data_IF_507375065247
#
_entry.id   IF_507375065247
#
_cell.length_a   1.000
_cell.length_b   1.000
_cell.length_c   1.000
_cell.angle_alpha   90.00
_cell.angle_beta   90.00
_cell.angle_gamma   90.00
#
_symmetry.space_group_name_H-M   'P 1'
#
loop_
_entity.id
_entity.type
_entity.pdbx_description
1 polymer ?
#
# COMPACT_ATOMS: atom_id res chain seq x y z
N UNK A 1 8.27 -34.34 -35.40
CA UNK A 1 7.75 -34.39 -34.39
C UNK A 1 8.55 -33.01 -33.62
N UNK A 2 7.73 -32.00 -34.52
CA UNK A 2 8.40 -30.54 -34.14
C UNK A 2 7.93 -30.39 -32.64
N UNK A 3 8.44 -30.61 -31.45
CA UNK A 3 8.43 -29.87 -30.48
C UNK A 3 7.77 -28.28 -30.72
N UNK A 4 6.28 -28.05 -30.61
CA UNK A 4 5.59 -26.96 -29.98
C UNK A 4 5.97 -26.17 -29.06
N UNK A 5 7.24 -25.26 -29.32
CA UNK A 5 7.76 -24.87 -27.94
C UNK A 5 6.10 -23.51 -27.60
N UNK A 6 5.81 -24.07 -26.76
CA UNK A 6 4.69 -23.34 -26.02
C UNK A 6 5.04 -22.01 -25.31
N UNK A 7 5.10 -21.20 -26.24
CA UNK A 7 5.11 -19.52 -25.65
C UNK A 7 4.69 -19.69 -24.59
N UNK A 8 5.04 -19.15 -23.51
CA UNK A 8 4.71 -18.88 -21.98
C UNK A 8 4.18 -17.26 -22.05
N UNK A 9 3.10 -17.27 -21.39
CA UNK A 9 2.78 -15.81 -21.34
C UNK A 9 3.85 -14.86 -20.39
N UNK A 10 3.43 -13.95 -20.03
CA UNK A 10 4.29 -12.82 -19.24
C UNK A 10 3.94 -13.20 -17.94
N UNK A 11 2.25 -13.82 -18.04
CA UNK A 11 1.91 -13.85 -16.26
C UNK A 11 2.42 -15.45 -15.97
N UNK A 12 2.23 -16.45 -16.94
CA UNK A 12 3.32 -17.78 -16.62
C UNK A 12 4.92 -18.11 -15.95
N UNK A 13 5.10 -16.11 -16.46
CA UNK A 13 6.53 -15.99 -16.54
C UNK A 13 6.82 -15.65 -14.99
N UNK A 14 5.89 -15.12 -14.90
CA UNK A 14 5.96 -14.15 -13.51
C UNK A 14 5.58 -15.41 -11.76
N UNK A 15 4.74 -16.13 -12.18
CA UNK A 15 4.17 -17.03 -11.29
C UNK A 15 5.11 -17.88 -11.13
N UNK A 16 6.06 -18.36 -12.32
CA UNK A 16 7.27 -19.43 -12.16
C UNK A 16 8.48 -18.33 -11.21
N UNK A 17 8.45 -17.37 -11.68
CA UNK A 17 9.52 -16.66 -10.67
C UNK A 17 9.05 -16.71 -9.06
N UNK A 18 8.30 -16.35 -8.69
CA UNK A 18 7.95 -15.85 -7.78
C UNK A 18 7.47 -17.30 -6.89
N UNK A 19 7.19 -18.45 -7.51
CA UNK A 19 7.29 -19.69 -6.86
C UNK A 19 9.22 -20.06 -7.08
N UNK A 20 10.02 -19.75 -7.76
CA UNK A 20 11.33 -20.34 -7.13
C UNK A 20 12.02 -19.13 -6.40
N UNK A 21 11.21 -17.83 -6.19
CA UNK A 21 11.70 -17.25 -5.22
C UNK A 21 11.53 -17.61 -3.41
N UNK A 22 9.81 -18.05 -3.99
CA UNK A 22 9.33 -18.76 -2.56
C UNK A 22 10.32 -20.22 -2.02
N UNK A 23 10.38 -20.73 -2.92
CA UNK A 23 11.47 -22.23 -2.65
C UNK A 23 13.00 -21.86 -2.32
N UNK A 24 13.78 -20.67 -3.16
CA UNK A 24 14.77 -20.28 -2.39
C UNK A 24 14.78 -19.49 -0.59
N UNK A 25 13.58 -19.10 -0.43
CA UNK A 25 13.00 -18.34 0.66
C UNK A 25 13.03 -19.57 1.58
N UNK A 26 12.44 -20.43 1.35
CA UNK A 26 12.18 -21.54 2.66
C UNK A 26 13.49 -22.93 2.28
N UNK A 27 14.13 -22.34 1.29
CA UNK A 27 15.31 -23.31 1.76
C UNK A 27 16.40 -22.64 2.68
N UNK A 28 16.40 -20.90 3.16
CA UNK A 28 17.08 -20.03 3.80
C UNK A 28 16.66 -20.42 5.07
N UNK A 29 15.16 -20.79 5.08
CA UNK A 29 14.56 -20.54 6.76
C UNK A 29 14.72 -22.13 7.18
N UNK A 30 14.81 -23.17 6.48
CA UNK A 30 15.23 -24.26 7.11
C UNK A 30 16.73 -25.04 7.05
N UNK A 31 17.48 -24.00 7.25
CA UNK A 31 19.36 -23.94 7.12
C UNK A 31 19.79 -23.94 8.65
N UNK A 32 18.66 -23.35 9.23
CA UNK A 32 19.16 -22.86 10.73
C UNK A 32 18.44 -24.23 11.99
N UNK A 33 19.75 -24.07 12.63
CA UNK A 33 19.58 -25.00 13.95
C UNK A 33 18.81 -24.57 14.83
N UNK A 34 18.33 -24.73 16.04
CA UNK A 34 17.87 -24.78 17.14
C UNK A 34 18.88 -24.40 18.24
N UNK A 35 19.05 -23.02 18.35
CA UNK A 35 20.20 -23.06 19.50
C UNK A 35 19.81 -23.63 20.64
N UNK A 36 20.80 -23.63 21.31
CA UNK A 36 20.98 -24.22 23.28
C UNK A 36 20.02 -23.42 23.77
N UNK A 37 19.57 -22.22 23.81
CA UNK A 37 19.23 -21.37 25.03
C UNK A 37 17.98 -20.87 23.72
N UNK A 38 17.11 -20.17 24.36
CA UNK A 38 16.33 -19.01 23.81
C UNK A 38 16.67 -17.74 24.04
N UNK A 39 17.11 -17.59 23.78
CA UNK A 39 18.19 -16.23 24.64
C UNK A 39 18.43 -15.10 22.73
N UNK A 40 18.83 -14.12 23.44
CA UNK A 40 18.87 -12.81 21.95
C UNK A 40 20.27 -13.00 21.47
N UNK A 41 21.19 -12.84 22.58
CA UNK A 41 22.53 -13.74 22.13
C UNK A 41 22.70 -14.96 21.23
N UNK A 42 22.08 -16.23 21.68
CA UNK A 42 22.07 -17.73 21.03
C UNK A 42 21.57 -17.53 19.94
N UNK A 43 20.23 -16.18 19.70
CA UNK A 43 19.70 -16.54 18.63
C UNK A 43 20.45 -15.93 17.58
N UNK A 44 21.02 -14.70 17.70
CA UNK A 44 22.23 -13.85 17.03
C UNK A 44 22.92 -14.56 16.63
N UNK A 45 24.08 -15.44 17.48
CA UNK A 45 24.94 -15.83 17.33
C UNK A 45 24.64 -17.24 16.14
N UNK A 46 23.49 -17.83 15.84
CA UNK A 46 23.05 -18.84 15.05
C UNK A 46 22.82 -18.52 13.46
N UNK A 47 22.32 -17.27 13.54
CA UNK A 47 22.15 -16.47 12.29
C UNK A 47 23.62 -16.11 11.23
N UNK A 48 23.56 -16.30 10.22
CA UNK A 48 24.04 -15.65 9.35
C UNK A 48 24.91 -14.18 9.14
N UNK A 49 25.93 -13.83 9.00
CA UNK A 49 26.24 -12.39 8.87
C UNK A 49 25.97 -11.87 7.96
N UNK A 50 25.47 -12.22 6.42
CA UNK A 50 24.26 -11.40 5.95
C UNK A 50 23.28 -10.99 6.89
N UNK A 51 22.27 -11.92 7.31
CA UNK A 51 21.42 -12.03 8.05
C UNK A 51 21.45 -10.73 9.69
N UNK A 52 22.20 -10.67 9.83
CA UNK A 52 23.16 -9.64 11.44
C UNK A 52 23.03 -8.70 10.52
N UNK A 53 23.63 -8.04 9.15
CA UNK A 53 23.64 -6.71 8.13
C UNK A 53 22.33 -6.53 8.02
N UNK A 54 21.99 -6.88 7.80
CA UNK A 54 20.40 -6.60 7.49
C UNK A 54 19.44 -6.25 8.81
N UNK A 55 19.38 -7.21 9.83
CA UNK A 55 19.06 -6.61 11.36
C UNK A 55 19.85 -5.35 11.41
N UNK A 56 21.07 -4.94 11.61
CA UNK A 56 21.95 -3.43 11.18
C UNK A 56 21.31 -2.70 10.76
N UNK A 57 21.14 -2.96 9.37
CA UNK A 57 20.64 -1.56 8.50
C UNK A 57 19.26 -1.54 8.70
N UNK A 58 18.41 -2.69 9.09
CA UNK A 58 17.04 -2.18 9.27
C UNK A 58 16.93 -1.38 10.56
N UNK A 59 17.35 -1.32 11.62
CA UNK A 59 17.94 -0.51 12.79
C UNK A 59 18.27 0.92 12.58
N UNK A 60 19.09 0.98 11.62
CA UNK A 60 19.72 1.71 11.16
C UNK A 60 21.37 2.13 12.31
N UNK A 61 21.91 1.28 12.57
CA UNK A 61 22.86 1.26 13.22
C UNK A 61 24.19 1.34 12.17
N UNK A 62 24.92 2.60 12.61
CA UNK A 62 26.38 3.27 12.00
C UNK A 62 27.03 2.69 12.53
N UNK A 63 28.55 2.89 11.75
CA UNK A 63 29.46 2.49 12.26
C UNK A 63 29.81 1.26 13.00
N UNK A 64 29.29 0.16 12.25
CA UNK A 64 29.34 -1.44 12.58
C UNK A 64 29.31 -2.25 11.89
N UNK A 65 29.64 -2.13 10.22
CA UNK A 65 29.68 -2.76 8.68
C UNK A 65 31.00 -3.52 8.85
N UNK A 66 32.29 -2.66 9.35
CA UNK A 66 33.68 -3.40 10.06
C UNK A 66 33.88 -4.61 10.71
N UNK A 67 32.78 -4.83 12.04
CA UNK A 67 32.61 -5.63 12.76
C UNK A 67 32.71 -6.79 12.47
N UNK A 68 33.41 -7.90 13.39
CA UNK A 68 33.79 -9.32 13.67
C UNK A 68 32.31 -9.18 14.22
N UNK A 69 31.59 -11.15 13.34
CA UNK A 69 30.34 -11.21 13.37
C UNK A 69 30.14 -11.40 14.52
N UNK A 70 31.19 -11.97 16.21
CA UNK A 70 31.15 -11.80 17.45
C UNK A 70 30.75 -10.24 17.68
N UNK A 71 31.34 -9.53 17.46
CA UNK A 71 31.13 -8.11 17.97
C UNK A 71 29.98 -7.57 17.03
N UNK A 72 29.84 -7.92 16.30
CA UNK A 72 27.93 -7.61 15.64
C UNK A 72 26.91 -7.80 16.85
N UNK A 73 26.97 -8.78 17.00
CA UNK A 73 26.30 -9.83 17.73
C UNK A 73 26.12 -8.87 19.06
N UNK A 74 27.10 -8.56 19.58
CA UNK A 74 27.32 -7.68 20.73
C UNK A 74 26.34 -6.21 20.96
N UNK A 75 26.99 -5.86 19.75
CA UNK A 75 26.71 -4.48 19.20
C UNK A 75 25.01 -3.91 19.16
N UNK A 76 24.10 -5.66 18.24
CA UNK A 76 22.42 -5.58 18.09
C UNK A 76 21.96 -5.57 19.02
N UNK A 77 22.21 -6.71 20.14
CA UNK A 77 21.19 -7.20 21.36
C UNK A 77 20.75 -5.30 22.23
N UNK A 78 21.76 -4.75 22.61
CA UNK A 78 20.91 -3.63 23.04
C UNK A 78 19.86 -2.56 22.19
N UNK A 79 20.26 -2.66 20.95
CA UNK A 79 19.75 -1.72 20.30
C UNK A 79 18.46 -2.41 19.37
N UNK A 80 18.28 -3.53 19.33
CA UNK A 80 17.41 -4.39 19.42
C UNK A 80 16.06 -4.29 20.26
N UNK A 81 16.71 -4.44 21.45
CA UNK A 81 15.79 -4.23 23.18
C UNK A 81 15.60 -2.80 22.74
N UNK A 82 16.25 -1.43 22.52
CA UNK A 82 15.82 -0.47 22.30
C UNK A 82 15.04 -0.02 21.39
N UNK A 83 14.88 -0.62 20.31
CA UNK A 83 14.25 -0.71 19.18
C UNK A 83 12.98 -1.06 19.08
N UNK A 84 12.59 -2.40 19.92
CA UNK A 84 11.52 -3.13 20.66
C UNK A 84 10.68 -2.36 21.09
N UNK A 85 10.92 -1.48 22.54
CA UNK A 85 10.70 -0.61 22.96
C UNK A 85 9.52 0.49 22.61
N UNK A 86 10.55 0.80 21.10
CA UNK A 86 10.02 2.03 20.44
C UNK A 86 8.98 1.44 19.25
N UNK A 87 8.66 0.45 19.03
CA UNK A 87 8.47 -0.01 17.83
C UNK A 87 6.61 -0.94 18.66
N UNK A 88 7.30 -1.56 20.16
CA UNK A 88 5.87 -2.21 20.59
C UNK A 88 4.72 -1.47 20.34
N UNK A 89 4.61 -0.10 20.71
CA UNK A 89 3.25 0.35 20.52
C UNK A 89 2.76 0.83 19.41
N UNK A 90 3.49 0.32 18.33
CA UNK A 90 2.85 0.71 16.94
C UNK A 90 2.24 -0.52 16.21
N UNK A 91 2.40 -1.62 16.97
CA UNK A 91 1.96 -2.99 16.33
C UNK A 91 0.05 -2.65 15.97
N UNK A 92 -0.27 -3.22 15.17
CA UNK A 92 -1.74 -3.62 14.66
C UNK A 92 -1.87 -4.73 15.09
N UNK A 93 -2.99 -5.22 15.40
CA UNK A 93 -3.57 -6.25 15.83
C UNK A 93 -3.38 -8.13 15.84
N UNK A 94 -3.20 -7.87 14.57
CA UNK A 94 -2.42 -8.94 14.20
C UNK A 94 -0.97 -9.35 14.38
N UNK A 95 -0.22 -8.22 14.86
CA UNK A 95 0.98 -8.52 15.56
C UNK A 95 1.03 -9.22 16.77
N UNK A 96 0.11 -8.14 17.51
CA UNK A 96 -0.58 -8.86 18.93
C UNK A 96 -0.65 -9.86 19.27
N UNK A 97 -1.15 -10.33 18.22
CA UNK A 97 -1.90 -11.54 17.95
C UNK A 97 -0.69 -12.91 18.03
N UNK A 98 0.19 -12.46 17.04
CA UNK A 98 1.43 -13.66 16.82
C UNK A 98 2.01 -13.16 17.55
N UNK A 99 2.74 -11.92 18.44
CA UNK A 99 3.23 -12.37 19.79
C UNK A 99 2.67 -12.94 20.91
N UNK A 100 1.16 -12.80 20.89
CA UNK A 100 0.77 -13.62 22.16
C UNK A 100 0.87 -15.01 22.05
N UNK A 101 0.66 -15.58 20.52
CA UNK A 101 0.73 -16.79 20.04
C UNK A 101 2.06 -17.94 21.09
N UNK A 102 3.00 -17.11 20.42
CA UNK A 102 4.27 -16.95 20.65
C UNK A 102 4.60 -16.84 22.21
N UNK A 103 4.09 -16.08 23.24
CA UNK A 103 4.22 -16.14 24.77
C UNK A 103 3.49 -17.26 24.87
N UNK A 104 1.93 -17.59 24.92
CA UNK A 104 1.82 -18.61 24.99
C UNK A 104 2.38 -19.89 25.05
N UNK A 105 3.23 -20.74 23.56
CA UNK A 105 3.66 -21.39 23.21
C UNK A 105 5.30 -21.48 23.79
N UNK A 106 5.32 -20.51 24.65
CA UNK A 106 6.77 -20.34 25.50
C UNK A 106 8.10 -19.72 24.74
N UNK A 107 7.77 -19.22 23.37
CA UNK A 107 8.66 -18.69 22.71
C UNK A 107 8.91 -19.17 21.18
N UNK A 108 8.23 -20.37 21.41
CA UNK A 108 8.50 -21.61 20.27
C UNK A 108 7.55 -22.25 19.40
N UNK A 109 7.31 -21.63 17.60
CA UNK A 109 5.76 -22.38 17.59
C UNK A 109 5.78 -23.07 16.42
N UNK A 110 5.72 -23.96 15.65
CA UNK A 110 5.32 -24.67 14.61
C UNK A 110 4.24 -24.29 13.79
N UNK A 111 3.22 -23.77 14.20
CA UNK A 111 2.07 -23.60 14.07
C UNK A 111 2.21 -22.10 12.77
N UNK A 112 2.85 -21.49 13.11
CA UNK A 112 3.11 -20.00 12.55
C UNK A 112 3.63 -20.92 10.73
N UNK A 113 2.79 -20.21 9.46
CA UNK A 113 3.20 -20.68 8.33
C UNK A 113 4.48 -20.54 7.77
N UNK A 114 5.18 -21.28 6.98
CA UNK A 114 6.37 -20.82 6.32
C UNK A 114 6.29 -20.00 5.15
N UNK A 115 5.33 -19.79 4.43
CA UNK A 115 4.78 -18.78 3.71
C UNK A 115 4.68 -17.70 3.74
N UNK A 116 4.41 -17.54 5.05
CA UNK A 116 4.62 -15.83 5.29
C UNK A 116 5.20 -15.06 5.19
N UNK A 117 5.45 -14.11 4.33
CA UNK A 117 6.54 -13.16 4.28
C UNK A 117 7.02 -12.24 5.39
N UNK A 118 5.73 -11.55 6.19
CA UNK A 118 6.00 -10.82 7.19
C UNK A 118 6.59 -11.05 8.55
N UNK A 119 6.92 -12.27 8.24
CA UNK A 119 7.82 -12.95 9.68
C UNK A 119 9.32 -12.63 9.75
N UNK A 120 9.44 -12.36 7.95
CA UNK A 120 10.81 -11.76 7.81
C UNK A 120 11.19 -10.86 7.64
N UNK A 121 10.01 -9.87 7.88
CA UNK A 121 10.33 -8.46 8.64
C UNK A 121 10.49 -8.34 9.93
N UNK A 122 9.88 -9.22 10.87
CA UNK A 122 10.16 -9.25 12.35
C UNK A 122 11.98 -9.93 12.62
N UNK A 123 11.89 -11.19 11.77
CA UNK A 123 13.10 -11.52 11.81
C UNK A 123 14.36 -10.79 11.38
N UNK A 124 14.03 -9.92 10.27
CA UNK A 124 15.03 -8.82 9.62
C UNK A 124 14.89 -7.51 10.76
N UNK A 125 14.22 -7.40 12.11
CA UNK A 125 14.21 -6.50 13.35
C UNK A 125 15.29 -6.95 14.05
N UNK A 126 15.18 -8.59 14.32
CA UNK A 126 15.62 -9.26 15.30
C UNK A 126 14.85 -9.44 16.35
N UNK A 127 13.75 -9.44 16.19
CA UNK A 127 12.52 -9.70 17.35
C UNK A 127 12.18 -11.38 17.31
N UNK A 128 12.38 -12.24 16.24
CA UNK A 128 12.63 -13.32 16.32
C UNK A 128 13.30 -14.07 15.17
N UNK A 129 13.70 -15.21 15.16
CA UNK A 129 14.27 -16.72 14.49
C UNK A 129 13.33 -17.77 14.01
N UNK A 130 14.33 -18.16 12.72
CA UNK A 130 13.62 -19.67 12.56
C UNK A 130 14.74 -20.71 12.92
N UNK A 131 14.20 -21.65 13.26
CA UNK A 131 14.84 -23.29 12.77
C UNK A 131 14.20 -24.52 12.21
N UNK A 132 15.03 -25.17 11.75
CA UNK A 132 14.99 -26.39 11.44
C UNK A 132 14.86 -27.48 12.72
N UNK A 133 13.66 -27.76 13.57
CA UNK A 133 13.97 -29.11 14.16
C UNK A 133 13.28 -30.43 14.04
N UNK A 134 14.00 -31.20 13.94
CA UNK A 134 13.32 -32.77 12.85
C UNK A 134 13.31 -32.07 11.84
N UNK A 135 11.96 -32.43 11.06
CA UNK A 135 11.36 -31.91 9.90
C UNK A 135 10.51 -30.84 9.42
N UNK A 136 10.21 -30.06 10.67
CA UNK A 136 9.64 -29.00 10.95
C UNK A 136 10.29 -27.64 10.91
N UNK A 137 9.62 -26.45 10.27
CA UNK A 137 10.29 -25.31 10.73
C UNK A 137 9.82 -24.70 12.57
N UNK A 138 10.47 -23.92 12.90
CA UNK A 138 9.72 -23.79 14.84
C UNK A 138 10.59 -22.09 14.24
N UNK A 139 9.50 -21.37 14.48
CA UNK A 139 9.53 -19.75 14.80
C UNK A 139 9.69 -19.68 15.90
N UNK A 140 10.90 -19.19 16.46
CA UNK A 140 11.03 -18.74 17.68
C UNK A 140 11.98 -17.10 18.07
N UNK A 141 10.70 -16.61 19.30
CA UNK A 141 11.19 -15.73 19.81
C UNK A 141 11.87 -15.13 21.23
N UNK A 142 12.86 -14.46 21.33
CA UNK A 142 13.89 -15.02 22.16
C UNK A 142 13.77 -13.88 23.55
N UNK A 143 14.17 -14.53 24.83
CA UNK A 143 13.28 -14.06 25.91
C UNK A 143 13.59 -12.58 26.39
N UNK A 144 14.66 -11.77 25.84
CA UNK A 144 14.56 -10.50 25.83
C UNK A 144 13.18 -10.11 25.43
N UNK A 145 12.99 -10.42 23.91
CA UNK A 145 12.03 -9.54 23.13
C UNK A 145 10.57 -10.03 24.10
N UNK A 146 10.73 -11.15 24.43
CA UNK A 146 9.44 -11.79 25.27
C UNK A 146 9.15 -10.75 26.53
N UNK A 147 9.92 -10.49 26.61
CA UNK A 147 10.13 -9.58 28.59
C UNK A 147 9.54 -8.38 27.71
N UNK A 148 10.23 -7.71 26.77
CA UNK A 148 9.68 -6.27 26.33
C UNK A 148 8.36 -6.04 26.52
N UNK A 149 8.09 -7.34 25.46
CA UNK A 149 6.27 -7.54 25.30
C UNK A 149 5.32 -7.53 26.53
N UNK A 150 5.99 -8.36 27.18
CA UNK A 150 5.09 -8.91 28.46
C UNK A 150 5.32 -7.61 29.50
N UNK A 151 5.72 -6.91 29.71
CA UNK A 151 5.83 -4.89 30.00
C UNK A 151 4.34 -4.85 29.70
N UNK A 152 3.86 -4.49 28.21
CA UNK A 152 3.03 -3.70 27.81
C UNK A 152 1.82 -4.47 28.25
N UNK A 153 1.63 -6.12 27.77
CA UNK A 153 0.89 -7.04 27.71
C UNK A 153 -0.44 -7.02 28.60
N UNK A 154 -1.17 -6.15 28.30
CA UNK A 154 -2.22 -5.67 29.28
C UNK A 154 -3.44 -5.74 28.21
N UNK A 155 -5.36 -5.50 28.50
CA UNK A 155 -5.96 -5.18 27.87
C UNK A 155 -5.74 -3.96 26.94
N UNK A 156 -5.62 -3.17 27.72
CA UNK A 156 -5.25 -1.67 27.10
C UNK A 156 -4.21 -1.39 25.89
N UNK A 157 -3.44 -2.53 26.39
CA UNK A 157 -1.97 -2.42 24.83
C UNK A 157 -3.28 -3.49 23.87
N UNK A 158 -3.82 -4.41 23.79
CA UNK A 158 -4.54 -5.15 23.05
C UNK A 158 -5.59 -3.76 22.24
N UNK A 159 -6.33 -3.54 23.14
CA UNK A 159 -6.88 -1.95 22.76
C UNK A 159 -6.39 -1.51 21.81
N UNK A 160 -5.23 -1.12 22.19
CA UNK A 160 -4.29 -0.20 21.31
C UNK A 160 -3.88 -0.59 20.08
N UNK A 161 -3.38 -1.93 20.27
CA UNK A 161 -3.52 -2.69 18.66
C UNK A 161 -4.47 -2.62 17.95
N UNK A 162 -5.53 -2.91 18.70
CA UNK A 162 -6.79 -2.63 17.93
C UNK A 162 -7.12 -1.45 17.12
N UNK A 163 -6.87 -0.21 17.99
CA UNK A 163 -6.82 1.14 17.23
C UNK A 163 -5.95 1.41 16.47
N UNK A 164 -4.77 0.81 16.24
CA UNK A 164 -3.44 1.17 15.27
C UNK A 164 -4.36 0.13 14.37
N UNK A 165 -4.52 -0.56 14.37
CA UNK A 165 -5.37 -1.65 13.07
C UNK A 165 -6.70 -0.66 12.35
N UNK A 166 -7.42 0.13 13.10
CA UNK A 166 -8.17 0.92 12.67
C UNK A 166 -7.92 2.21 12.12
N UNK A 167 -6.74 2.84 12.22
CA UNK A 167 -6.04 4.00 11.75
C UNK A 167 -5.74 3.38 10.87
N UNK A 168 -5.24 2.31 10.41
CA UNK A 168 -4.54 1.76 9.27
C UNK A 168 -5.72 1.82 8.62
N UNK A 169 -6.59 0.81 8.70
CA UNK A 169 -7.75 0.77 7.83
C UNK A 169 -8.03 1.76 7.29
N UNK A 170 -8.58 3.29 8.07
CA UNK A 170 -8.97 4.75 7.78
C UNK A 170 -8.19 5.35 6.51
N UNK A 171 -6.84 4.83 7.01
CA UNK A 171 -5.37 5.72 6.23
C UNK A 171 -5.47 5.04 4.50
N UNK A 172 -5.89 3.20 4.77
CA UNK A 172 -5.51 2.98 3.53
C UNK A 172 -7.35 3.20 2.50
N UNK A 173 -7.81 3.64 3.37
CA UNK A 173 -9.30 3.85 2.51
C UNK A 173 -8.74 5.11 2.25
N UNK A 174 -8.43 6.38 3.11
CA UNK A 174 -8.55 7.63 2.46
C UNK A 174 -7.42 7.72 0.96
N UNK A 175 -6.41 7.15 0.90
CA UNK A 175 -5.48 6.61 0.36
C UNK A 175 -5.93 6.33 -0.89
N UNK A 176 -6.84 5.16 -0.80
CA UNK A 176 -7.45 4.80 -1.88
C UNK A 176 -8.51 5.93 -3.11
N UNK A 177 -9.06 6.87 -2.31
CA UNK A 177 -9.51 7.36 -2.67
C UNK A 177 -8.69 9.21 -3.34
N UNK A 178 -7.42 9.79 -2.67
CA UNK A 178 -6.49 10.20 -3.00
C UNK A 178 -5.19 10.26 -3.22
N UNK A 179 -4.69 9.07 -3.39
CA UNK A 179 -3.47 8.35 -3.94
C UNK A 179 -2.65 8.35 -3.46
N UNK A 180 -2.01 9.95 -2.26
CA UNK A 180 -1.10 10.31 -1.51
C UNK A 180 -1.53 11.57 -0.35
N UNK A 181 -1.29 11.46 0.64
CA UNK A 181 -1.46 12.87 1.75
C UNK A 181 0.13 12.55 2.76
N UNK A 182 0.19 13.71 2.87
CA UNK A 182 1.43 14.33 3.58
C UNK A 182 1.02 13.49 5.55
N UNK A 183 1.91 13.44 6.04
CA UNK A 183 1.69 12.79 7.68
C UNK A 183 0.65 14.15 8.08
N UNK A 184 0.56 15.21 8.26
CA UNK A 184 -0.34 16.30 8.98
C UNK A 184 -1.88 16.47 8.27
N UNK A 185 -1.64 16.12 6.80
CA UNK A 185 -3.47 16.07 6.06
C UNK A 185 -3.68 14.76 6.36
N UNK A 186 -2.95 13.64 6.27
CA UNK A 186 -3.22 12.40 6.83
C UNK A 186 -3.92 12.18 8.04
N UNK A 187 -2.77 12.84 8.97
CA UNK A 187 -3.71 12.58 10.67
C UNK A 187 -4.47 13.76 10.46
N UNK A 188 -4.86 14.77 10.61
CA UNK A 188 -6.34 15.50 10.65
C UNK A 188 -7.43 15.17 9.60
N UNK A 189 -7.09 14.02 9.08
CA UNK A 189 -8.57 13.38 8.31
C UNK A 189 -8.50 12.19 9.15
N UNK A 190 -7.67 11.41 9.40
CA UNK A 190 -8.11 10.14 9.89
C UNK A 190 -8.51 10.27 11.44
N UNK A 191 -7.80 11.34 12.01
CA UNK A 191 -8.19 11.30 13.86
C UNK A 191 -9.24 11.81 13.48
N UNK A 192 -9.83 13.21 12.77
CA UNK A 192 -11.41 13.67 12.36
C UNK A 192 -12.18 12.35 12.05
N UNK A 193 -12.02 11.03 11.87
CA UNK A 193 -13.21 10.19 11.78
C UNK A 193 -13.00 9.25 13.39
N UNK A 194 -11.95 9.40 14.07
CA UNK A 194 -11.85 8.81 15.55
C UNK A 194 -13.23 9.69 16.20
N UNK A 195 -13.07 8.15 17.29
CA UNK A 195 -14.06 8.73 18.51
C UNK A 195 -13.00 9.71 19.58
N UNK A 196 -13.93 10.92 19.95
CA UNK A 196 -13.51 11.93 20.70
C UNK A 196 -12.27 11.14 22.16
N UNK A 197 -12.63 10.39 22.70
CA UNK A 197 -11.72 10.07 23.50
C UNK A 197 -10.11 9.16 22.92
N UNK A 198 -10.63 8.36 21.77
CA UNK A 198 -9.49 7.81 20.73
C UNK A 198 -8.61 8.97 20.46
N UNK A 199 -9.21 9.93 19.79
CA UNK A 199 -8.80 11.11 18.78
C UNK A 199 -7.64 11.92 20.17
N UNK A 200 -7.79 12.03 21.38
CA UNK A 200 -7.33 13.00 22.55
C UNK A 200 -5.92 12.28 22.97
N UNK A 201 -6.22 10.61 22.87
CA UNK A 201 -5.02 9.85 23.07
C UNK A 201 -3.94 9.58 21.92
N UNK A 202 -4.61 10.02 20.98
CA UNK A 202 -3.36 9.94 19.66
C UNK A 202 -2.65 11.15 18.99
N UNK A 203 -1.16 10.86 19.68
CA UNK A 203 -0.43 11.85 19.11
C UNK A 203 -0.04 11.37 17.63
N UNK A 204 0.41 12.95 17.22
CA UNK A 204 0.98 12.71 15.84
C UNK A 204 2.04 11.80 15.75
N UNK A 205 2.94 12.01 16.68
CA UNK A 205 4.44 10.81 16.48
C UNK A 205 3.71 9.48 16.50
N UNK A 206 2.92 9.28 17.66
CA UNK A 206 2.39 7.81 17.47
C UNK A 206 1.98 7.60 16.21
N UNK A 207 1.05 8.28 15.62
CA UNK A 207 0.13 8.11 14.35
C UNK A 207 1.26 7.81 13.42
N UNK A 208 2.93 8.81 13.01
CA UNK A 208 3.55 8.74 12.51
C UNK A 208 4.29 7.20 12.13
N UNK A 209 4.18 6.55 13.71
CA UNK A 209 4.87 5.13 13.91
C UNK A 209 4.20 4.00 13.78
N UNK A 210 2.70 4.18 13.81
CA UNK A 210 1.69 3.25 12.90
C UNK A 210 1.99 3.21 11.56
N UNK A 211 1.62 4.37 10.97
CA UNK A 211 2.00 4.39 9.54
C UNK A 211 3.31 3.53 9.09
N UNK A 212 4.06 4.07 9.31
CA UNK A 212 5.67 3.66 9.31
C UNK A 212 5.52 1.77 9.57
N UNK A 213 4.87 1.25 10.77
CA UNK A 213 4.91 -0.03 10.80
C UNK A 213 4.22 -0.51 10.07
N UNK A 214 2.62 -0.08 9.90
CA UNK A 214 1.81 -0.66 8.51
C UNK A 214 2.43 -0.98 7.36
N UNK A 215 3.55 0.46 6.66
CA UNK A 215 3.79 0.19 5.75
C UNK A 215 4.94 -0.96 5.71
N UNK A 216 5.47 -2.02 6.79
CA UNK A 216 6.29 -2.99 6.57
C UNK A 216 5.14 -4.22 6.57
N UNK A 217 4.07 -4.08 7.36
CA UNK A 217 3.10 -5.34 7.42
C UNK A 217 2.18 -5.55 6.29
N UNK A 218 1.45 -4.25 5.94
CA UNK A 218 0.20 -4.17 4.96
C UNK A 218 1.27 -4.14 3.60
N UNK A 219 0.27 -4.20 2.74
CA UNK A 219 0.72 -4.10 0.95
C UNK A 219 0.13 -2.58 0.43
N UNK A 220 -1.02 -2.41 1.17
CA UNK A 220 -1.74 -1.37 0.78
C UNK A 220 -1.78 0.12 0.84
N UNK A 221 -0.61 0.25 1.83
CA UNK A 221 0.32 1.54 1.56
C UNK A 221 1.39 1.35 1.78
N UNK A 222 2.63 2.72 1.53
CA UNK A 222 3.76 2.93 1.63
C UNK A 222 4.34 4.08 2.12
N UNK A 223 4.87 4.33 3.30
CA UNK A 223 5.15 5.43 3.87
C UNK A 223 6.76 5.76 3.14
N UNK A 224 6.45 6.88 3.02
CA UNK A 224 7.61 7.83 2.60
C UNK A 224 8.14 8.82 3.68
N UNK A 225 9.09 9.26 3.15
CA UNK A 225 9.95 10.82 4.16
C UNK A 225 8.84 11.51 4.52
N UNK A 226 7.84 11.96 3.52
CA UNK A 226 7.05 13.60 3.74
C UNK A 226 5.75 12.86 4.09
N UNK A 227 5.39 11.80 3.88
CA UNK A 227 3.22 11.37 3.56
C UNK A 227 3.29 10.04 3.36
N UNK A 228 2.47 9.20 3.24
CA UNK A 228 2.32 7.62 2.81
C UNK A 228 1.35 7.92 1.53
N UNK A 229 1.45 7.24 0.27
CA UNK A 229 1.00 6.98 -0.75
C UNK A 229 0.04 5.54 -0.78
N UNK A 230 -0.68 5.26 -1.61
CA UNK A 230 -1.48 4.02 -1.78
C UNK A 230 -0.47 3.09 -2.64
N UNK A 231 -0.23 1.97 -2.22
CA UNK A 231 0.36 0.93 -3.33
C UNK A 231 0.56 1.40 -5.02
N UNK A 232 -0.63 1.29 -5.27
CA UNK A 232 -0.59 1.43 -7.01
C UNK A 232 -0.43 3.01 -7.30
N UNK A 233 -0.32 3.56 -6.55
CA UNK A 233 0.03 5.32 -7.04
C UNK A 233 1.77 5.40 -7.96
N UNK A 234 1.81 5.70 -9.06
CA UNK A 234 3.21 5.36 -9.91
C UNK A 234 4.27 6.50 -9.45
N UNK A 235 3.54 7.81 -9.56
CA UNK A 235 4.36 9.15 -8.98
C UNK A 235 3.78 10.28 -8.07
N UNK A 236 4.42 10.20 -7.06
CA UNK A 236 3.24 11.06 -6.15
C UNK A 236 3.79 12.44 -6.60
N UNK A 237 4.77 12.90 -7.12
CA UNK A 237 5.31 14.39 -7.47
C UNK A 237 4.27 14.83 -8.85
N UNK A 238 4.01 13.89 -9.89
CA UNK A 238 2.92 14.63 -10.77
C UNK A 238 1.51 14.47 -10.06
N UNK A 239 0.86 13.47 -9.56
CA UNK A 239 -0.38 13.82 -8.68
C UNK A 239 -0.26 15.06 -7.74
N UNK A 240 0.70 15.40 -7.23
CA UNK A 240 0.80 16.80 -6.05
C UNK A 240 0.43 18.25 -7.07
N UNK A 241 1.46 17.96 -8.07
CA UNK A 241 1.52 19.07 -9.09
C UNK A 241 -0.19 19.16 -9.86
N UNK A 242 -0.79 18.01 -10.03
CA UNK A 242 -2.11 18.10 -11.07
C UNK A 242 -2.84 18.73 -10.08
N UNK A 243 -2.83 17.93 -8.81
CA UNK A 243 -3.91 18.36 -7.59
C UNK A 243 -3.67 20.06 -7.26
N UNK A 244 -2.48 20.42 -7.49
CA UNK A 244 -2.13 21.99 -7.22
C UNK A 244 -3.12 22.69 -8.10
N UNK A 245 -2.90 22.63 -9.82
CA UNK A 245 -3.83 22.97 -10.61
C UNK A 245 -5.04 23.08 -9.97
N UNK A 246 -5.72 22.35 -9.04
CA UNK A 246 -7.09 22.26 -8.60
C UNK A 246 -6.96 22.56 -7.06
N UNK A 247 -6.41 24.35 -6.89
CA UNK A 247 -6.09 24.51 -5.42
C UNK A 247 -7.41 25.00 -4.91
N UNK A 248 -8.54 25.15 -5.86
CA UNK A 248 -9.93 25.76 -5.19
C UNK A 248 -10.86 24.71 -5.00
N UNK A 249 -10.55 23.44 -5.11
CA UNK A 249 -11.02 22.40 -4.82
C UNK A 249 -10.58 22.00 -3.50
N UNK A 250 -11.72 21.50 -2.57
CA UNK A 250 -11.30 20.58 -1.89
C UNK A 250 -11.55 19.15 -1.68
N UNK A 251 -10.78 18.14 -1.06
CA UNK A 251 -10.65 16.86 -1.44
C UNK A 251 -12.68 16.32 -0.93
N UNK A 252 -12.95 15.43 -1.77
CA UNK A 252 -14.12 14.85 -1.43
C UNK A 252 -14.29 14.60 -0.13
N UNK A 253 -15.66 14.40 0.22
CA UNK A 253 -15.94 13.91 2.37
C UNK A 253 -16.50 12.54 1.84
N UNK A 254 -16.13 11.62 2.73
CA UNK A 254 -16.14 10.15 2.67
C UNK A 254 -16.58 9.82 4.48
N UNK A 255 -17.69 9.41 4.50
CA UNK A 255 -18.38 8.93 5.86
C UNK A 255 -16.88 8.00 6.51
N UNK A 256 -16.91 7.94 8.15
CA UNK A 256 -15.93 6.50 8.27
C UNK A 256 -16.16 5.04 7.52
N UNK A 257 -17.52 5.28 7.64
CA UNK A 257 -17.54 3.55 7.21
C UNK A 257 -16.99 3.49 5.46
N UNK A 258 -17.40 4.26 4.70
CA UNK A 258 -16.81 4.40 3.81
C UNK A 258 -15.48 4.26 3.52
N UNK A 259 -14.65 5.25 4.20
CA UNK A 259 -13.08 5.36 4.19
C UNK A 259 -12.83 3.31 4.90
N UNK A 260 -13.16 2.67 6.21
CA UNK A 260 -12.78 1.48 6.57
C UNK A 260 -13.38 0.54 5.40
N UNK A 261 -14.39 0.67 4.95
CA UNK A 261 -14.68 -0.38 3.72
C UNK A 261 -13.45 -0.43 2.56
N UNK A 262 -13.18 1.04 2.51
CA UNK A 262 -12.23 1.23 1.08
C UNK A 262 -11.13 0.87 1.64
N UNK A 263 -10.33 0.67 2.87
CA UNK A 263 -9.45 0.55 3.54
C UNK A 263 -9.05 -1.02 3.51
N UNK A 264 -10.11 -1.67 3.27
CA UNK A 264 -9.78 -3.51 3.48
C UNK A 264 -8.97 -3.73 2.42
N UNK A 265 -8.16 -4.96 2.44
CA UNK A 265 -6.88 -5.86 1.53
C UNK A 265 -8.16 -5.96 0.40
N UNK A 266 -7.42 -5.94 -0.67
CA UNK A 266 -8.17 -6.32 -1.84
C UNK A 266 -9.15 -5.58 -2.35
N UNK A 267 -9.71 -4.57 -1.80
CA UNK A 267 -11.18 -3.54 -1.53
C UNK A 267 -11.25 -3.70 -3.20
N UNK A 268 -12.68 -3.87 -4.03
CA UNK A 268 -12.99 -3.24 -5.06
C UNK A 268 -14.26 -1.95 -5.45
N UNK A 269 -14.47 -0.97 -5.61
CA UNK A 269 -15.43 -0.31 -5.96
C UNK A 269 -16.14 -0.88 -6.65
N UNK A 270 -17.13 -2.00 -6.09
CA UNK A 270 -17.89 -2.91 -7.33
C UNK A 270 -18.92 -1.62 -7.84
N UNK A 271 -18.94 -0.49 -7.99
CA UNK A 271 -19.79 0.18 -8.81
C UNK A 271 -20.78 -0.77 -9.94
N UNK A 272 -21.86 -0.20 -10.38
CA UNK A 272 -22.74 -0.55 -11.67
C UNK A 272 -22.16 -0.85 -12.57
N UNK A 273 -21.49 0.47 -12.69
CA UNK A 273 -20.45 0.46 -14.07
C UNK A 273 -19.04 -0.15 -14.01
N UNK A 274 -18.79 -0.70 -12.66
CA UNK A 274 -17.40 -1.54 -12.95
C UNK A 274 -18.11 -3.03 -13.17
N UNK A 275 -19.37 -3.27 -12.33
CA UNK A 275 -19.80 -4.90 -13.06
C UNK A 275 -20.71 -4.59 -14.85
N UNK A 276 -20.52 -4.00 -15.18
CA UNK A 276 -21.15 -3.37 -16.35
C UNK A 276 -19.72 -3.87 -17.78
N UNK A 277 -18.85 -3.46 -17.13
CA UNK A 277 -17.38 -3.59 -18.20
C UNK A 277 -16.99 -4.90 -17.55
N UNK A 278 -17.18 -5.47 -15.99
CA UNK A 278 -16.29 -6.59 -16.00
C UNK A 278 -17.40 -7.93 -16.84
N UNK A 279 -18.79 -7.80 -17.04
CA UNK A 279 -19.56 -7.98 -17.49
C UNK A 279 -19.55 -8.79 -19.01
N UNK A 280 -19.25 -7.38 -19.63
CA UNK A 280 -18.52 -7.62 -21.26
C UNK A 280 -17.32 -8.14 -21.70
N UNK A 281 -16.59 -8.10 -20.62
CA UNK A 281 -15.56 -9.13 -20.74
C UNK A 281 -15.52 -10.10 -20.61
N UNK A 282 -16.35 -10.92 -20.03
CA UNK A 282 -16.69 -12.26 -19.62
C UNK A 282 -18.06 -13.08 -20.85
N UNK A 283 -18.82 -11.94 -21.24
CA UNK A 283 -19.76 -12.07 -22.06
C UNK A 283 -19.17 -12.01 -23.49
N UNK A 284 -18.29 -11.10 -24.21
CA UNK A 284 -18.19 -10.79 -25.20
C UNK A 284 -16.36 -11.74 -25.53
N UNK A 285 -15.96 -12.41 -24.37
CA UNK A 285 -14.38 -12.75 -24.70
C UNK A 285 -14.23 -13.79 -23.96
N UNK A 286 -15.74 -14.64 -23.28
CA UNK A 286 -15.17 -15.78 -22.39
C UNK A 286 -14.21 -15.73 -21.23
N UNK A 287 -13.58 -14.07 -20.35
CA UNK A 287 -13.20 -14.09 -19.76
C UNK A 287 -13.85 -14.63 -18.41
N UNK A 288 -12.92 -15.54 -17.33
CA UNK A 288 -13.58 -16.02 -16.03
C UNK A 288 -13.87 -15.12 -15.04
N UNK A 289 -14.44 -15.13 -14.13
CA UNK A 289 -14.33 -13.94 -13.51
C UNK A 289 -13.02 -13.10 -12.81
N UNK A 290 -11.34 -13.92 -12.93
CA UNK A 290 -10.44 -12.91 -12.30
C UNK A 290 -10.23 -12.32 -13.71
N UNK A 291 -10.10 -13.46 -14.56
CA UNK A 291 -9.30 -12.64 -15.71
C UNK A 291 -10.57 -11.26 -16.20
N UNK A 292 -11.43 -11.04 -15.96
CA UNK A 292 -12.16 -9.98 -15.82
C UNK A 292 -11.68 -8.93 -14.62
N UNK A 293 -12.06 -8.88 -13.63
CA UNK A 293 -11.72 -8.42 -12.35
C UNK A 293 -10.37 -7.93 -12.79
N UNK A 294 -9.24 -8.56 -12.97
CA UNK A 294 -7.80 -7.80 -13.30
C UNK A 294 -7.70 -7.18 -14.44
N UNK A 295 -8.19 -7.40 -14.92
CA UNK A 295 -8.49 -6.14 -17.07
C UNK A 295 -9.24 -4.95 -16.25
N UNK A 296 -10.87 -5.01 -15.38
CA UNK A 296 -10.89 -4.13 -14.77
C UNK A 296 -10.23 -3.15 -13.43
N UNK A 297 -9.13 -3.70 -13.06
CA UNK A 297 -8.66 -3.42 -11.90
C UNK A 297 -7.39 -2.52 -12.67
N UNK A 298 -6.65 -3.11 -13.52
CA UNK A 298 -5.79 -2.59 -14.35
C UNK A 298 -6.14 -1.26 -15.11
N UNK A 299 -7.11 -0.57 -15.30
CA UNK A 299 -8.21 0.31 -15.86
C UNK A 299 -8.35 1.12 -15.14
N UNK A 300 -8.84 0.23 -14.03
CA UNK A 300 -9.11 1.66 -12.83
C UNK A 300 -7.92 2.39 -12.46
N UNK A 301 -6.78 1.51 -12.36
CA UNK A 301 -5.47 1.40 -12.00
C UNK A 301 -4.98 2.70 -12.78
N UNK A 302 -5.26 2.70 -13.82
CA UNK A 302 -4.52 3.58 -15.02
C UNK A 302 -5.76 5.11 -14.68
N UNK A 303 -6.80 5.02 -14.66
CA UNK A 303 -7.48 6.16 -14.59
C UNK A 303 -7.13 7.08 -13.31
N UNK A 304 -7.09 6.33 -12.09
CA UNK A 304 -6.66 6.64 -10.78
C UNK A 304 -5.20 7.21 -11.15
N UNK A 305 -4.15 6.97 -11.53
CA UNK A 305 -3.15 7.54 -11.84
C UNK A 305 -3.41 8.58 -12.91
N UNK A 306 -4.48 9.15 -13.60
CA UNK A 306 -4.70 10.30 -14.46
C UNK A 306 -4.35 9.92 -15.53
N UNK A 307 -4.66 8.30 -16.27
CA UNK A 307 -4.40 8.30 -17.74
C UNK A 307 -5.60 8.22 -18.39
N UNK A 308 -5.90 8.37 -19.27
CA UNK A 308 -6.80 8.60 -20.11
C UNK A 308 -7.95 7.53 -20.94
N UNK A 309 -9.25 7.95 -21.45
CA UNK A 309 -9.54 6.61 -21.96
C UNK A 309 -9.21 6.47 -23.34
N UNK A 310 -8.06 7.17 -24.27
CA UNK A 310 -7.38 6.44 -25.45
C UNK A 310 -6.49 5.46 -24.90
N UNK A 311 -5.30 5.78 -23.83
CA UNK A 311 -4.44 4.52 -22.91
C UNK A 311 -5.11 3.01 -22.72
N UNK A 312 -6.77 3.90 -21.86
CA UNK A 312 -7.32 2.80 -21.52
C UNK A 312 -7.93 1.74 -22.58
N UNK A 313 -8.40 2.25 -23.64
CA UNK A 313 -8.45 1.58 -25.18
C UNK A 313 -7.20 0.95 -25.59
N UNK A 314 -6.08 1.43 -25.71
CA UNK A 314 -4.72 0.63 -26.00
C UNK A 314 -4.44 -0.30 -25.72
N UNK A 315 -5.21 -0.35 -24.21
CA UNK A 315 -4.57 -1.55 -23.22
C UNK A 315 -5.16 -2.17 -23.81
N UNK A 316 -6.58 -2.41 -24.20
CA UNK A 316 -7.66 -3.39 -24.18
C UNK A 316 -7.58 -3.39 -25.97
N UNK A 317 -6.67 -3.12 -26.30
CA UNK A 317 -6.53 -3.23 -28.01
C UNK A 317 -5.23 -4.24 -27.79
N UNK A 318 -4.07 -4.05 -27.33
CA UNK A 318 -3.12 -4.84 -27.12
C UNK A 318 -3.71 -6.24 -26.39
N UNK A 319 -4.85 -6.12 -25.30
CA UNK A 319 -5.12 -7.06 -25.26
C UNK A 319 -5.90 -8.27 -26.19
N UNK A 320 -6.34 -7.56 -26.91
CA UNK A 320 -7.31 -8.17 -28.29
C UNK A 320 -8.98 -8.27 -27.78
N UNK A 321 -8.93 -7.18 -26.78
CA UNK A 321 -10.10 -6.93 -26.28
C UNK A 321 -11.18 -6.20 -27.26
N UNK A 322 -10.32 -5.45 -28.74
CA UNK A 322 -10.98 -4.71 -29.15
C UNK A 322 -11.10 -5.18 -30.74
N UNK A 323 -10.69 -6.69 -31.32
CA UNK A 323 -10.09 -7.08 -32.51
C UNK A 323 -11.57 -6.41 -33.79
N UNK A 324 -12.33 -6.03 -32.97
CA UNK A 324 -13.36 -5.97 -34.36
C UNK A 324 -14.55 -4.76 -33.93
N UNK A 325 -14.83 -3.94 -34.62
CA UNK A 325 -15.70 -2.84 -34.76
C UNK A 325 -16.98 -3.13 -34.14
N UNK A 326 -17.37 -4.30 -34.01
CA UNK A 326 -18.83 -4.19 -33.64
C UNK A 326 -18.19 -4.43 -31.60
N UNK A 327 -16.97 -4.72 -30.84
CA UNK A 327 -16.32 -5.07 -29.99
C UNK A 327 -16.38 -3.86 -29.26
N UNK A 328 -15.37 -2.99 -30.49
CA UNK A 328 -15.08 -1.35 -29.92
C UNK A 328 -16.02 -0.29 -29.59
N UNK A 329 -17.37 -0.99 -30.20
CA UNK A 329 -18.95 0.31 -30.35
C UNK A 329 -19.20 -0.26 -29.46
N UNK A 330 -18.88 -1.10 -28.64
CA UNK A 330 -20.02 -1.67 -27.35
C UNK A 330 -19.13 -1.44 -25.89
N UNK A 331 -17.59 -2.01 -26.30
CA UNK A 331 -16.61 -1.54 -25.01
C UNK A 331 -16.30 0.30 -24.63
N UNK A 332 -16.65 1.25 -25.96
CA UNK A 332 -16.20 2.32 -25.48
C UNK A 332 -17.17 3.17 -24.69
N UNK A 333 -18.53 3.07 -24.84
CA UNK A 333 -19.86 3.50 -24.35
C UNK A 333 -19.50 2.66 -22.34
N UNK A 334 -19.09 1.58 -22.53
CA UNK A 334 -18.60 1.06 -20.70
C UNK A 334 -17.28 1.84 -19.98
N UNK A 335 -16.26 1.96 -20.95
CA UNK A 335 -14.91 2.77 -20.48
C UNK A 335 -15.54 4.26 -19.93
N UNK A 336 -16.44 4.72 -20.62
CA UNK A 336 -16.61 6.55 -20.29
C UNK A 336 -17.81 6.47 -19.36
N UNK A 337 -19.06 5.52 -19.13
CA UNK A 337 -19.50 5.54 -17.98
C UNK A 337 -18.46 5.22 -16.61
N UNK A 338 -17.63 3.78 -16.56
CA UNK A 338 -16.85 3.84 -15.29
C UNK A 338 -16.01 4.85 -15.23
N UNK A 339 -15.12 5.54 -16.29
CA UNK A 339 -13.98 6.90 -15.77
C UNK A 339 -15.30 7.91 -15.20
N UNK A 340 -16.30 7.92 -15.27
CA UNK A 340 -16.80 9.13 -15.30
C UNK A 340 -17.77 8.91 -13.62
N UNK A 341 -17.66 7.94 -13.01
CA UNK A 341 -17.94 7.28 -11.72
C UNK A 341 -17.15 6.67 -11.01
N UNK A 342 -15.71 7.02 -11.57
CA UNK A 342 -14.30 6.35 -10.41
C UNK A 342 -14.35 7.68 -10.12
N UNK A 343 -13.76 7.55 -8.40
CA UNK A 343 -13.26 8.62 -7.60
C UNK A 343 -11.14 8.87 -8.22
N UNK A 344 -11.38 9.62 -8.97
CA UNK A 344 -10.02 10.11 -9.77
C UNK A 344 -8.83 11.05 -8.67
N UNK A 345 -7.80 10.42 -8.35
CA UNK A 345 -6.65 11.23 -7.99
C UNK A 345 -6.50 12.60 -7.80
N UNK A 346 -6.03 12.59 -9.37
CA UNK A 346 -5.96 14.10 -10.11
C UNK A 346 -7.30 15.21 -9.30
N UNK A 347 -8.59 14.41 -9.20
CA UNK A 347 -9.48 15.11 -8.62
C UNK A 347 -9.63 15.07 -7.31
N UNK A 348 -8.69 14.84 -6.53
CA UNK A 348 -9.07 14.69 -5.12
C UNK A 348 -10.19 13.96 -4.45
N UNK A 349 -9.94 12.77 -5.01
CA UNK A 349 -11.41 11.86 -4.82
C UNK A 349 -12.81 12.27 -5.43
N UNK A 350 -13.43 13.46 -6.18
CA UNK A 350 -14.15 13.30 -7.02
C UNK A 350 -14.65 12.04 -8.08
N UNK A 351 -15.67 12.04 -8.13
CA UNK A 351 -15.80 11.72 -9.70
C UNK A 351 -16.35 12.94 -10.71
N UNK A 352 -15.53 12.72 -12.07
CA UNK A 352 -15.81 13.54 -12.99
C UNK A 352 -17.62 13.71 -13.30
N UNK A 353 -18.47 12.92 -13.20
CA UNK A 353 -19.59 13.42 -12.89
C UNK A 353 -20.27 13.89 -11.91
N UNK A 354 -19.51 13.91 -10.51
CA UNK A 354 -20.23 14.52 -9.48
C UNK A 354 -19.43 16.46 -9.91
N UNK A 355 -18.69 16.29 -10.15
CA UNK A 355 -17.78 18.37 -10.42
C UNK A 355 -18.79 18.30 -11.37
N UNK A 356 -19.22 17.78 -12.56
CA UNK A 356 -19.83 18.12 -13.52
C UNK A 356 -20.95 18.76 -13.05
N UNK A 357 -21.92 18.02 -12.43
CA UNK A 357 -23.54 17.82 -11.83
C UNK A 357 -23.18 19.57 -10.89
N UNK A 358 -22.00 19.71 -10.16
CA UNK A 358 -22.02 21.41 -9.40
C UNK A 358 -21.75 22.37 -10.77
N UNK A 359 -21.47 22.03 -11.86
CA UNK A 359 -20.47 22.84 -12.33
C UNK A 359 -22.18 23.71 -13.55
N UNK A 360 -23.06 22.34 -13.39
CA UNK A 360 -24.74 23.15 -14.07
C UNK A 360 -24.69 23.25 -15.47
N UNK A 361 -23.72 22.12 -15.80
CA UNK A 361 -23.73 21.76 -17.00
C UNK A 361 -24.42 20.13 -17.37
N UNK A 362 -25.44 19.86 -18.64
CA UNK A 362 -26.26 18.41 -18.15
C UNK A 362 -25.69 16.85 -19.35
N UNK A 363 -25.94 16.30 -18.61
CA UNK A 363 -25.21 14.79 -18.55
C UNK A 363 -24.22 13.90 -19.34
N UNK A 364 -23.78 15.11 -20.41
CA UNK A 364 -22.59 14.69 -21.28
C UNK A 364 -21.43 15.39 -21.44
N UNK A 365 -20.27 15.41 -21.15
CA UNK A 365 -19.35 16.10 -21.84
C UNK A 365 -18.23 15.30 -22.57
N UNK A 366 -18.42 15.64 -24.16
CA UNK A 366 -17.13 15.22 -24.72
C UNK A 366 -15.54 15.74 -23.84
N UNK A 367 -14.35 14.87 -24.02
CA UNK A 367 -13.16 14.64 -23.07
C UNK A 367 -12.85 16.63 -23.52
N UNK A 368 -12.62 17.17 -24.46
CA UNK A 368 -11.60 18.50 -24.88
C UNK A 368 -12.69 19.40 -24.16
N UNK A 369 -13.29 19.67 -23.40
CA UNK A 369 -13.87 21.30 -22.66
C UNK A 369 -12.99 21.07 -20.93
N UNK A 370 -13.22 19.86 -20.69
CA UNK A 370 -12.35 19.86 -19.07
C UNK A 370 -10.76 20.02 -18.90
N UNK A 371 -10.07 20.14 -19.61
CA UNK A 371 -8.93 20.68 -19.66
C UNK A 371 -8.49 22.23 -20.20
N UNK A 372 -9.96 22.60 -20.43
CA UNK A 372 -10.05 24.37 -20.79
C UNK A 372 -11.19 24.94 -19.91
N UNK A 373 -10.66 24.96 -18.71
CA UNK A 373 -11.25 26.10 -18.05
C UNK A 373 -9.33 27.62 -18.60
N UNK A 374 -10.29 27.88 -19.45
CA UNK A 374 -9.54 29.12 -19.87
C UNK A 374 -9.59 30.21 -18.88
N UNK A 375 -7.98 30.34 -17.96
CA UNK A 375 -8.59 31.54 -17.39
C UNK A 375 -8.29 33.13 -18.19
N UNK A 376 -9.56 33.80 -17.56
CA UNK A 376 -10.14 34.57 -17.93
C UNK A 376 -9.09 35.80 -18.29
N UNK A 377 -8.72 36.68 -18.81
CA UNK A 377 -8.07 37.79 -19.46
C UNK A 377 -7.41 38.55 -18.28
N UNK A 378 -8.36 38.84 -17.44
CA UNK A 378 -7.95 39.06 -16.00
C UNK A 378 -8.21 38.70 -14.59
N UNK A 379 -8.40 37.54 -14.89
CA UNK A 379 -8.12 36.34 -13.64
C UNK A 379 -6.95 36.28 -13.55
N UNK A 380 -6.26 36.49 -11.74
CA UNK A 380 -5.13 35.95 -11.28
C UNK A 380 -4.45 34.96 -12.29
N UNK A 381 -3.02 34.99 -12.46
CA UNK A 381 -2.24 33.81 -13.84
C UNK A 381 -2.32 32.63 -12.49
N UNK A 382 -2.65 31.81 -13.48
CA UNK A 382 -2.77 30.37 -12.58
C UNK A 382 -1.28 29.93 -12.44
N UNK A 383 0.25 30.78 -13.06
CA UNK A 383 1.33 30.32 -12.35
C UNK A 383 1.71 30.22 -11.43
N UNK A 384 0.80 31.36 -10.22
CA UNK A 384 1.39 32.12 -9.13
C UNK A 384 1.62 33.29 -9.30
N UNK A 385 2.20 33.79 -10.24
CA UNK A 385 2.71 34.93 -10.01
C UNK A 385 2.50 36.60 -9.58
N UNK A 386 0.60 36.24 -9.10
CA UNK A 386 0.16 37.13 -8.54
C UNK A 386 0.08 38.64 -9.72
N UNK A 387 0.19 38.23 -10.72
CA UNK A 387 0.12 39.10 -12.32
C UNK A 387 -1.71 38.96 -12.92
N UNK A 388 -2.57 39.56 -13.12
CA UNK A 388 -3.70 39.36 -14.25
C UNK A 388 -2.79 38.22 -15.52
N UNK A 389 -4.08 37.05 -15.77
CA UNK A 389 -3.38 36.56 -16.79
C UNK A 389 -3.00 36.89 -17.67
N UNK A 390 -3.00 38.60 -18.85
CA UNK A 390 -3.20 38.95 -19.63
C UNK A 390 -1.89 39.75 -19.71
N UNK A 391 -0.97 39.63 -18.30
CA UNK A 391 -0.04 40.60 -18.20
C UNK A 391 1.04 39.79 -18.08
N UNK A 392 1.14 38.41 -17.82
CA UNK A 392 1.74 37.06 -17.55
C UNK A 392 1.87 36.19 -18.48
N UNK A 393 1.44 34.82 -18.19
CA UNK A 393 1.16 33.57 -19.57
C UNK A 393 0.34 33.91 -20.57
N UNK A 394 -0.66 34.57 -20.64
CA UNK A 394 -1.14 34.79 -22.01
C UNK A 394 -0.63 34.90 -23.46
N UNK A 395 0.61 35.71 -23.38
CA UNK A 395 1.36 35.86 -24.35
C UNK A 395 2.12 34.94 -24.92
N UNK A 396 2.64 34.09 -23.75
CA UNK A 396 3.22 32.54 -24.10
C UNK A 396 2.06 31.21 -24.25
N UNK A 397 0.90 31.70 -23.57
CA UNK A 397 0.11 30.66 -24.70
C UNK A 397 -0.93 31.07 -26.07
N UNK A 398 -0.43 32.24 -26.49
CA UNK A 398 -0.58 33.11 -27.55
C UNK A 398 -0.10 32.40 -28.84
N UNK A 399 1.46 32.36 -28.73
CA UNK A 399 2.51 31.98 -29.57
C UNK A 399 2.68 29.92 -29.42
#
# INVERSE_FOLDING_TARGET
MEAQKTEMTQAESLAQMMEADMEERKKALYRHKMPAKNDLQSMLEAMTRAELDDIRYNLNISGASSLKKAELVQKLMPEIINFARLWLPSILLEEYECFQHLILEKGQSTKLRDDDVRLDYLRGLGFLSCAKVEDQLVWYMPEEIRAEFKKLDSPNFEALATMNTEITRLTAGALFYYGYMNYEELYTMVAGHLEADQRENLSFKDFVGVMLNASCWTNTIVALPQGVKYYTLIDESALEDEQRKHSNLDFAKFTYAQLFEAGADNHIDATMEYKDLAQFFMKEHGCDVLKAADITGEIFILLQNGGNLQEAAEYLEQLGMMDDERKMKAVVPLLIAYNNETHLWPLKGHTPSELFAKSGMGKVIPFAEVHRQKAGRNDPCPCGSGKKYKNCCLAKDEN
#
